data_IF_286483020413
#
_entry.id   IF_286483020413
#
_cell.length_a   1.000
_cell.length_b   1.000
_cell.length_c   1.000
_cell.angle_alpha   90.00
_cell.angle_beta   90.00
_cell.angle_gamma   90.00
#
_symmetry.space_group_name_H-M   'P 1'
#
loop_
_entity.id
_entity.type
_entity.pdbx_description
1 polymer ?
#
# COMPACT_ATOMS: atom_id res chain seq x y z
N UNK A 1 -20.73 -1.14 -27.36
CA UNK A 1 -20.14 -0.13 -26.64
C UNK A 1 -19.09 1.14 -27.08
N UNK A 2 -19.02 2.35 -26.38
CA UNK A 2 -18.27 3.34 -27.60
C UNK A 2 -17.11 3.06 -26.65
N UNK A 3 -16.03 2.88 -27.75
CA UNK A 3 -14.58 3.04 -27.34
C UNK A 3 -14.01 3.97 -27.37
N UNK A 4 -12.95 4.38 -26.26
CA UNK A 4 -12.18 5.64 -25.85
C UNK A 4 -11.37 5.49 -27.11
N UNK A 5 -11.13 7.02 -27.75
CA UNK A 5 -9.83 7.20 -28.65
C UNK A 5 -8.70 6.58 -27.75
N UNK A 6 -7.88 6.23 -28.69
CA UNK A 6 -6.43 5.70 -28.04
C UNK A 6 -5.59 6.46 -27.54
N UNK A 7 -5.87 7.88 -28.11
CA UNK A 7 -5.42 9.01 -26.90
C UNK A 7 -5.82 9.55 -25.94
N UNK A 8 -7.18 8.99 -25.37
CA UNK A 8 -7.16 9.13 -24.70
C UNK A 8 -6.91 7.84 -23.11
N UNK A 9 -6.89 6.93 -24.29
CA UNK A 9 -5.94 5.60 -23.25
C UNK A 9 -4.91 6.08 -23.07
N UNK A 10 -4.19 6.66 -23.59
CA UNK A 10 -2.42 7.03 -23.34
C UNK A 10 -3.05 8.52 -22.30
N UNK A 11 -3.52 8.88 -22.49
CA UNK A 11 -3.88 10.49 -21.22
C UNK A 11 -4.23 9.49 -20.17
N UNK A 12 -5.07 8.27 -20.07
CA UNK A 12 -5.78 7.69 -18.78
C UNK A 12 -4.37 7.22 -18.45
N UNK A 13 -3.40 6.36 -18.83
CA UNK A 13 -2.11 5.46 -18.37
C UNK A 13 -1.07 7.00 -18.54
N UNK A 14 -1.01 7.41 -19.17
CA UNK A 14 -0.36 8.92 -18.54
C UNK A 14 -0.37 9.72 -17.59
N UNK A 15 -1.86 10.22 -16.71
CA UNK A 15 -2.33 10.24 -15.74
C UNK A 15 -2.01 9.21 -14.41
N UNK A 16 -2.48 8.21 -14.60
CA UNK A 16 -2.06 6.65 -13.76
C UNK A 16 -1.05 6.89 -13.23
N UNK A 17 0.11 6.91 -14.47
CA UNK A 17 1.57 7.04 -14.04
C UNK A 17 2.05 8.23 -12.98
N UNK A 18 1.30 8.91 -13.54
CA UNK A 18 1.54 10.47 -12.05
C UNK A 18 0.76 10.18 -11.27
N UNK A 19 0.21 9.40 -10.64
CA UNK A 19 -0.46 9.19 -9.42
C UNK A 19 -1.65 10.02 -9.71
N UNK A 20 -2.31 10.12 -10.30
CA UNK A 20 -3.33 11.57 -10.72
C UNK A 20 -4.67 10.93 -9.51
N UNK A 21 -5.19 11.82 -9.56
CA UNK A 21 -6.89 11.92 -8.44
C UNK A 21 -7.59 11.00 -9.04
N UNK A 22 -7.83 9.38 -8.91
CA UNK A 22 -8.66 8.88 -9.82
C UNK A 22 -10.13 9.54 -9.97
N UNK A 23 -10.62 9.93 -9.12
CA UNK A 23 -12.01 10.73 -9.36
C UNK A 23 -12.25 11.81 -10.38
N UNK A 24 -10.99 12.54 -10.09
CA UNK A 24 -10.61 13.58 -11.36
C UNK A 24 -10.35 13.46 -12.71
N UNK A 25 -9.87 11.77 -12.92
CA UNK A 25 -9.73 11.40 -14.31
C UNK A 25 -11.24 10.50 -14.31
N UNK A 26 -11.78 9.90 -13.68
CA UNK A 26 -13.45 9.34 -14.08
C UNK A 26 -14.13 10.68 -14.01
N UNK A 27 -14.12 11.74 -14.01
CA UNK A 27 -14.96 13.17 -13.96
C UNK A 27 -15.08 13.80 -15.43
N UNK A 28 -12.87 13.94 -15.75
CA UNK A 28 -13.09 14.51 -16.73
C UNK A 28 -13.65 13.11 -18.03
N UNK A 29 -13.15 12.18 -17.53
CA UNK A 29 -13.69 11.00 -18.72
C UNK A 29 -15.21 10.71 -18.40
N UNK A 30 -16.14 11.19 -17.42
CA UNK A 30 -17.56 11.44 -17.85
C UNK A 30 -17.90 12.26 -18.34
N UNK A 31 -17.24 13.36 -18.19
CA UNK A 31 -17.58 14.85 -18.48
C UNK A 31 -17.11 14.97 -20.11
N UNK A 32 -16.47 14.32 -21.12
CA UNK A 32 -15.69 14.38 -21.72
C UNK A 32 -16.99 12.83 -22.48
N UNK A 33 -17.20 11.83 -22.32
CA UNK A 33 -17.61 10.77 -22.70
C UNK A 33 -18.68 10.47 -21.80
N UNK A 34 -19.87 10.81 -21.59
CA UNK A 34 -20.93 10.29 -21.00
C UNK A 34 -21.45 9.25 -20.76
N UNK A 35 -21.18 8.32 -21.66
CA UNK A 35 -21.37 7.38 -22.29
C UNK A 35 -20.21 5.53 -21.94
N UNK A 36 -19.44 6.06 -21.37
CA UNK A 36 -18.41 4.96 -20.91
C UNK A 36 -18.75 4.72 -19.56
N UNK A 37 -18.20 3.47 -19.15
CA UNK A 37 -18.01 3.23 -18.11
C UNK A 37 -16.66 3.67 -17.33
N UNK A 38 -16.33 5.18 -17.02
CA UNK A 38 -15.03 5.84 -16.26
C UNK A 38 -14.66 5.19 -15.60
N UNK A 39 -15.39 4.62 -14.24
CA UNK A 39 -14.67 3.69 -13.53
C UNK A 39 -14.02 1.99 -13.61
N UNK A 40 -15.03 1.54 -14.39
CA UNK A 40 -14.14 0.22 -15.52
C UNK A 40 -13.19 0.62 -15.72
N UNK A 41 -12.60 1.93 -16.79
CA UNK A 41 -11.92 1.67 -17.52
C UNK A 41 -10.95 2.38 -16.69
N UNK A 42 -10.34 3.07 -15.48
CA UNK A 42 -9.51 3.35 -15.12
C UNK A 42 -9.54 2.10 -14.03
N UNK A 43 -10.01 1.12 -13.49
CA UNK A 43 -9.80 0.32 -12.58
C UNK A 43 -9.16 -0.94 -13.43
N UNK A 44 -9.45 -1.10 -14.53
CA UNK A 44 -9.00 -2.02 -15.85
C UNK A 44 -7.41 -1.62 -15.98
N UNK A 45 -7.10 0.02 -15.87
CA UNK A 45 -5.54 0.55 -16.17
C UNK A 45 -4.92 0.64 -15.29
N UNK A 46 -5.37 0.32 -13.83
CA UNK A 46 -4.57 0.84 -12.41
C UNK A 46 -4.19 -0.14 -11.97
N UNK A 47 -4.48 -1.55 -12.43
CA UNK A 47 -3.72 -2.75 -12.28
C UNK A 47 -3.25 -3.65 -13.08
N UNK A 48 -2.39 -3.84 -14.16
CA UNK A 48 -2.31 -4.98 -15.45
C UNK A 48 -1.14 -6.15 -14.61
N UNK A 49 -1.80 -6.50 -13.43
CA UNK A 49 -1.42 -7.79 -12.67
C UNK A 49 -1.79 -8.82 -13.16
N UNK A 50 -1.37 -10.28 -13.75
CA UNK A 50 -1.52 -11.04 -13.45
C UNK A 50 -1.78 -11.98 -12.32
N UNK A 51 -3.60 -12.70 -12.19
CA UNK A 51 -3.63 -13.01 -10.81
C UNK A 51 -4.11 -11.90 -9.55
N UNK A 52 -4.71 -10.13 -10.27
CA UNK A 52 -5.49 -9.69 -8.97
C UNK A 52 -6.26 -10.54 -9.02
N UNK A 53 -6.81 -10.39 -7.81
CA UNK A 53 -8.09 -10.80 -7.07
C UNK A 53 -8.71 -9.86 -6.69
N UNK A 54 -9.65 -9.36 -7.49
CA UNK A 54 -10.39 -7.70 -6.57
C UNK A 54 -11.53 -7.82 -6.10
N UNK A 55 -11.35 -7.66 -4.70
CA UNK A 55 -12.65 -8.06 -3.65
C UNK A 55 -13.32 -6.56 -3.53
N UNK A 56 -14.63 -6.37 -4.13
CA UNK A 56 -15.75 -5.72 -4.21
C UNK A 56 -16.21 -5.89 -3.08
N UNK A 57 -15.81 -5.48 -1.65
CA UNK A 57 -17.00 -5.19 -0.60
C UNK A 57 -18.08 -4.30 -1.02
N UNK A 58 -19.11 -4.71 -1.00
CA UNK A 58 -20.29 -3.62 -1.36
C UNK A 58 -20.18 -2.32 -0.29
N UNK A 59 -19.20 -2.26 0.03
CA UNK A 59 -18.76 -0.78 1.14
C UNK A 59 -18.67 0.69 0.29
N UNK A 60 -19.78 1.47 0.06
CA UNK A 60 -19.74 3.07 -0.41
C UNK A 60 -18.13 3.44 -0.50
N UNK A 61 -17.71 3.48 -1.21
CA UNK A 61 -16.25 3.80 -1.24
C UNK A 61 -15.13 3.51 -0.55
N UNK A 62 -14.86 1.81 -0.14
CA UNK A 62 -13.96 1.00 0.06
C UNK A 62 -13.69 -0.03 -1.00
N UNK A 63 -12.50 0.31 -1.89
CA UNK A 63 -11.86 -0.47 -2.79
C UNK A 63 -10.25 -1.34 -1.82
N UNK A 64 -10.32 -2.47 -1.64
CA UNK A 64 -9.22 -3.14 -1.54
C UNK A 64 -9.01 -4.53 -2.53
N UNK A 65 -7.55 -4.57 -3.20
CA UNK A 65 -7.35 -5.51 -3.98
C UNK A 65 -6.63 -6.81 -3.23
N UNK A 66 -6.80 -7.98 -4.05
CA UNK A 66 -5.44 -9.22 -3.02
C UNK A 66 -4.98 -9.59 -4.35
N UNK A 67 -3.52 -9.65 -4.48
CA UNK A 67 -2.44 -9.97 -5.36
C UNK A 67 -1.89 -11.24 -4.81
N UNK A 68 -2.38 -12.76 -4.94
CA UNK A 68 -1.59 -14.10 -4.74
C UNK A 68 -0.15 -13.92 -5.54
N UNK A 69 0.58 -14.47 -4.43
CA UNK A 69 1.96 -14.82 -5.30
C UNK A 69 2.29 -13.73 -5.92
N UNK A 70 2.52 -12.50 -4.79
CA UNK A 70 3.06 -11.46 -5.89
C UNK A 70 4.80 -11.06 -5.47
N UNK A 71 5.12 -11.46 -4.60
CA UNK A 71 6.68 -12.28 -4.54
C UNK A 71 6.58 -13.55 -4.05
N UNK A 72 7.32 -14.21 -4.43
CA UNK A 72 7.53 -16.09 -4.20
C UNK A 72 7.67 -15.82 -2.99
N UNK A 73 8.05 -17.32 -2.92
CA UNK A 73 8.35 -17.87 -1.04
C UNK A 73 9.98 -17.61 -1.41
N UNK A 74 10.97 -17.66 -2.20
CA UNK A 74 12.25 -17.61 -2.40
C UNK A 74 12.43 -15.73 -2.06
N UNK A 75 11.43 -15.14 -2.72
CA UNK A 75 12.13 -13.77 -2.47
C UNK A 75 11.55 -12.90 -1.01
N UNK A 76 10.30 -13.81 -0.55
CA UNK A 76 10.17 -13.62 0.75
C UNK A 76 11.22 -13.75 1.91
N UNK A 77 11.56 -15.01 1.85
CA UNK A 77 13.26 -15.21 2.41
C UNK A 77 14.13 -14.40 2.45
N UNK A 78 14.73 -13.79 1.29
CA UNK A 78 15.71 -13.13 0.90
C UNK A 78 15.07 -11.95 1.31
N UNK A 79 14.16 -10.97 1.25
CA UNK A 79 13.80 -9.53 2.01
C UNK A 79 13.68 -9.75 3.62
N UNK A 80 13.50 -10.81 4.43
CA UNK A 80 13.62 -11.37 5.50
C UNK A 80 15.15 -11.47 5.93
N UNK A 81 15.93 -12.33 5.19
CA UNK A 81 17.08 -13.02 5.49
C UNK A 81 17.89 -10.99 5.62
N UNK A 82 17.68 -10.21 4.32
CA UNK A 82 18.65 -9.37 4.36
C UNK A 82 18.18 -8.08 5.32
N UNK A 83 16.94 -8.31 5.87
CA UNK A 83 16.64 -7.17 6.97
C UNK A 83 16.53 -7.31 8.35
N UNK A 84 17.02 -9.00 8.84
CA UNK A 84 16.69 -10.16 9.76
C UNK A 84 17.57 -9.19 10.51
N UNK A 85 19.16 -9.27 10.22
CA UNK A 85 20.11 -8.06 11.15
C UNK A 85 19.66 -6.55 11.74
N UNK A 86 19.40 -5.97 11.08
CA UNK A 86 18.88 -4.79 11.15
C UNK A 86 17.79 -4.12 11.96
N UNK A 87 17.06 -5.10 12.03
CA UNK A 87 15.56 -4.81 12.87
C UNK A 87 16.44 -4.68 14.76
N UNK A 88 16.70 -4.85 15.40
CA UNK A 88 17.92 -4.68 16.72
C UNK A 88 18.36 -3.21 16.81
N UNK A 89 19.21 -2.92 15.30
CA UNK A 89 19.48 -1.76 15.71
C UNK A 89 18.41 -0.60 15.39
N UNK A 90 17.52 -1.09 14.69
CA UNK A 90 16.44 0.15 14.38
C UNK A 90 15.43 0.90 15.66
N UNK A 91 15.83 -0.04 16.90
CA UNK A 91 15.17 0.79 18.30
C UNK A 91 15.85 2.19 18.44
N UNK A 92 16.99 2.23 17.89
CA UNK A 92 17.56 3.75 17.84
C UNK A 92 17.21 4.99 17.28
N UNK A 93 17.19 4.20 15.97
CA UNK A 93 16.03 5.36 14.98
C UNK A 93 14.58 5.09 14.69
N UNK A 94 14.09 4.85 15.99
CA UNK A 94 12.31 4.59 15.26
C UNK A 94 11.76 5.71 15.77
N UNK A 95 12.12 6.48 15.22
CA UNK A 95 11.37 7.47 14.70
C UNK A 95 9.91 7.38 13.94
N UNK A 96 9.45 6.34 14.07
CA UNK A 96 7.95 5.82 13.80
C UNK A 96 7.19 7.10 13.68
N UNK A 97 6.16 7.40 13.15
CA UNK A 97 5.71 8.28 13.47
C UNK A 97 4.45 8.56 14.66
N UNK A 98 4.63 7.33 15.09
CA UNK A 98 3.52 6.93 16.68
C UNK A 98 5.31 6.81 17.47
N UNK A 99 5.35 7.85 18.31
CA UNK A 99 6.18 7.34 19.28
C UNK A 99 6.11 6.45 20.65
N UNK A 100 4.52 6.32 20.69
CA UNK A 100 4.22 5.48 21.70
C UNK A 100 4.35 3.81 21.30
N UNK A 101 5.52 3.02 21.74
CA UNK A 101 5.19 1.54 21.82
C UNK A 101 4.27 1.06 22.14
N UNK A 102 3.30 1.33 22.83
CA UNK A 102 2.07 0.78 23.03
C UNK A 102 1.41 1.15 21.61
N UNK A 103 1.11 2.10 20.83
CA UNK A 103 0.52 1.98 19.95
C UNK A 103 1.17 1.28 18.37
N UNK A 104 1.90 1.24 18.54
CA UNK A 104 3.27 0.31 17.30
C UNK A 104 4.45 -0.29 18.06
N UNK A 105 4.06 -1.83 18.19
CA UNK A 105 5.36 -2.40 18.73
C UNK A 105 6.03 -3.41 17.99
N UNK A 106 6.23 -3.20 16.79
CA UNK A 106 7.12 -3.69 15.76
C UNK A 106 8.50 -2.92 15.60
N UNK A 107 9.44 -3.68 15.35
CA UNK A 107 10.44 -3.46 14.72
C UNK A 107 10.43 -3.24 13.27
N UNK A 108 11.12 -1.77 12.91
CA UNK A 108 11.34 -1.33 11.15
C UNK A 108 12.45 -1.28 11.02
N UNK A 109 12.55 -2.05 9.68
CA UNK A 109 13.64 -1.67 8.89
C UNK A 109 13.29 -0.93 7.85
N UNK A 110 14.30 0.04 7.20
CA UNK A 110 14.48 1.00 6.09
C UNK A 110 15.44 0.55 5.17
N UNK A 111 14.71 0.15 3.96
CA UNK A 111 16.33 -0.54 2.72
C UNK A 111 16.69 0.50 2.36
N UNK A 112 16.19 1.75 2.15
CA UNK A 112 16.96 2.98 1.89
C UNK A 112 18.23 3.43 2.93
N UNK A 113 18.16 2.80 4.13
CA UNK A 113 19.15 3.40 4.72
C UNK A 113 20.69 2.07 5.12
N UNK A 114 19.93 1.06 4.38
CA UNK A 114 21.17 -0.05 4.14
C UNK A 114 22.12 0.02 3.08
N UNK A 115 23.28 -0.97 2.96
CA UNK A 115 24.14 -1.30 2.43
C UNK A 115 23.34 -1.07 0.91
N UNK A 116 23.60 -0.89 -0.71
CA UNK A 116 22.68 -0.95 -1.29
C UNK A 116 22.87 -2.48 -1.49
N UNK A 117 22.01 -3.05 -1.90
CA UNK A 117 21.41 -4.62 -2.53
C UNK A 117 20.46 -4.08 -3.57
N UNK A 118 20.86 -4.68 -5.21
CA UNK A 118 19.68 -4.38 -6.31
C UNK A 118 18.44 -5.37 -6.16
N UNK A 119 18.70 -6.33 -4.90
CA UNK A 119 17.42 -6.52 -4.36
C UNK A 119 16.09 -5.73 -4.22
N UNK A 120 16.82 -4.69 -3.58
CA UNK A 120 15.63 -3.49 -3.12
C UNK A 120 15.01 -2.57 -4.52
N UNK A 121 16.00 -2.25 -5.29
CA UNK A 121 15.42 -1.91 -6.88
C UNK A 121 14.29 -3.06 -7.60
N UNK A 122 14.66 -4.18 -7.54
CA UNK A 122 13.86 -5.14 -8.17
C UNK A 122 12.52 -5.24 -7.06
N UNK A 123 12.94 -5.53 -6.06
CA UNK A 123 11.25 -5.12 -5.36
C UNK A 123 10.04 -3.86 -5.43
N UNK A 124 11.34 -2.82 -5.43
CA UNK A 124 10.30 -1.55 -5.30
C UNK A 124 9.96 -1.62 -6.82
N UNK A 125 10.68 -1.81 -7.98
CA UNK A 125 10.46 -2.28 -9.39
C UNK A 125 8.70 -2.80 -9.83
N UNK A 126 8.46 -4.15 -9.36
CA UNK A 126 7.83 -5.08 -8.87
C UNK A 126 6.49 -4.02 -8.52
N UNK A 127 6.45 -3.80 -7.16
CA UNK A 127 5.35 -2.74 -6.94
C UNK A 127 5.07 -1.56 -7.43
N UNK A 128 5.78 -0.91 -7.76
CA UNK A 128 5.37 0.08 -8.84
C UNK A 128 4.64 -0.24 -10.05
N UNK A 129 5.38 -1.45 -10.68
CA UNK A 129 5.06 -2.02 -12.21
C UNK A 129 3.23 -2.56 -11.57
N UNK A 130 3.43 -2.62 -10.73
CA UNK A 130 1.88 -3.76 -10.19
C UNK A 130 0.72 -2.86 -9.51
N UNK A 131 0.65 -1.57 -9.08
CA UNK A 131 0.01 -0.12 -9.26
C UNK A 131 -0.09 0.36 -10.32
N UNK A 132 1.56 0.57 -11.48
CA UNK A 132 1.13 1.66 -12.61
C UNK A 132 1.26 2.74 -11.77
N UNK A 133 2.52 3.04 -11.06
CA UNK A 133 2.24 3.91 -10.11
C UNK A 133 4.07 4.72 -10.65
N UNK A 134 4.68 5.43 -10.82
CA UNK A 134 5.96 6.29 -11.28
C UNK A 134 6.70 5.88 -9.18
N UNK A 135 8.27 5.70 -9.13
CA UNK A 135 8.24 5.88 -7.97
C UNK A 135 8.75 6.97 -7.40
N UNK A 136 8.60 7.59 -8.51
CA UNK A 136 8.67 9.33 -7.61
C UNK A 136 7.08 10.13 -6.87
N UNK A 137 6.50 9.09 -6.65
CA UNK A 137 5.15 9.58 -6.18
C UNK A 137 5.06 8.34 -4.96
N UNK A 138 6.27 7.98 -4.92
CA UNK A 138 6.29 6.84 -3.67
C UNK A 138 7.15 6.76 -2.26
N UNK A 139 6.86 6.88 -1.31
CA UNK A 139 7.61 6.76 -0.28
C UNK A 139 8.49 5.39 -0.21
N UNK A 140 10.22 5.75 0.24
CA UNK A 140 10.51 4.48 0.12
C UNK A 140 9.61 3.25 1.46
N UNK A 141 9.61 2.12 0.42
CA UNK A 141 8.53 0.98 1.28
C UNK A 141 9.70 0.66 2.93
N UNK A 142 8.81 0.55 4.02
CA UNK A 142 9.54 -0.23 4.41
C UNK A 142 9.38 -1.55 5.00
N UNK A 143 9.82 -2.60 5.79
CA UNK A 143 9.56 -3.87 6.34
C UNK A 143 9.70 -3.83 7.76
N UNK A 144 8.69 -4.73 8.19
CA UNK A 144 8.33 -4.64 9.92
C UNK A 144 8.57 -5.86 9.93
N UNK A 145 8.56 -6.54 11.41
CA UNK A 145 8.78 -7.46 12.06
C UNK A 145 7.86 -7.06 13.46
N UNK A 146 7.18 -8.32 13.67
CA UNK A 146 6.13 -8.77 14.88
C UNK A 146 6.37 -9.77 15.12
N UNK A 147 6.97 -9.85 16.47
CA UNK A 147 6.85 -11.05 17.56
C UNK A 147 5.59 -11.39 18.04
N UNK A 148 5.44 -12.73 18.90
CA UNK A 148 4.64 -13.16 19.78
C UNK A 148 4.11 -11.51 20.84
N UNK A 149 3.51 -11.53 20.62
CA UNK A 149 2.53 -10.07 21.29
C UNK A 149 2.98 -8.53 20.91
N UNK A 150 3.10 -8.43 19.46
CA UNK A 150 3.58 -7.41 19.29
C UNK A 150 2.10 -6.80 18.03
N UNK A 151 1.90 -5.66 17.80
CA UNK A 151 0.61 -5.40 17.37
C UNK A 151 0.78 -3.82 16.98
N UNK A 152 -0.33 -3.50 15.72
CA UNK A 152 -0.03 -2.11 15.72
C UNK A 152 -1.53 -1.85 15.86
N UNK A 153 -2.07 -0.85 16.34
CA UNK A 153 -3.43 -0.44 16.64
C UNK A 153 -3.82 0.47 15.97
N UNK A 154 -5.15 0.23 15.88
CA UNK A 154 -6.22 1.07 15.27
C UNK A 154 -5.78 2.64 14.47
N UNK A 155 -5.33 2.65 12.75
CA UNK A 155 -4.85 3.77 12.69
C UNK A 155 -5.38 3.89 10.88
N UNK A 156 -5.41 5.31 10.52
CA UNK A 156 -5.03 5.25 8.64
C UNK A 156 -3.74 5.42 8.49
N UNK A 157 -3.73 4.82 7.27
CA UNK A 157 -2.24 5.62 6.49
C UNK A 157 -2.10 6.70 6.42
N UNK A 158 -3.17 7.35 5.52
CA UNK A 158 -3.04 8.72 5.71
C UNK A 158 -3.20 9.49 6.64
N UNK A 159 -2.54 10.57 6.58
CA UNK A 159 -2.06 11.98 7.84
C UNK A 159 -3.32 12.08 8.04
N UNK A 160 -3.80 12.15 9.27
CA UNK A 160 -4.75 12.95 10.20
C UNK A 160 -4.45 14.74 9.96
N UNK A 161 -3.46 15.00 10.34
CA UNK A 161 -2.77 16.34 10.52
C UNK A 161 -1.37 16.00 9.36
N UNK A 162 -1.76 16.81 8.66
CA UNK A 162 -0.45 17.26 7.92
C UNK A 162 0.50 18.00 8.43
N UNK A 163 1.74 17.48 8.27
CA UNK A 163 2.85 17.82 9.41
C UNK A 163 3.20 19.58 8.51
N UNK A 164 3.31 20.76 9.34
CA UNK A 164 3.38 21.78 8.98
C UNK A 164 5.02 22.09 8.26
N UNK A 165 6.13 21.18 8.60
CA UNK A 165 7.23 21.01 8.35
C UNK A 165 7.56 20.32 7.25
N UNK A 166 6.51 19.08 6.85
CA UNK A 166 6.55 18.54 5.73
C UNK A 166 6.13 20.01 4.46
N UNK A 167 6.52 20.40 3.78
CA UNK A 167 5.81 21.67 2.80
C UNK A 167 5.67 20.32 1.84
N UNK A 168 4.57 19.37 1.42
CA UNK A 168 3.89 19.77 0.75
C UNK A 168 3.80 19.36 -0.58
N UNK A 169 4.96 19.11 -1.29
CA UNK A 169 5.14 18.17 -2.42
C UNK A 169 4.21 17.19 -2.38
N UNK A 170 4.29 16.51 -2.00
CA UNK A 170 3.28 15.02 -2.36
C UNK A 170 2.02 14.80 -2.06
N UNK A 171 1.27 15.45 -1.28
CA UNK A 171 0.46 15.97 -0.66
C UNK A 171 -0.10 14.52 0.53
N UNK A 172 -1.51 13.92 0.29
CA UNK A 172 -1.38 12.86 1.01
C UNK A 172 -0.86 11.46 1.19
N UNK A 173 -0.61 10.25 1.60
CA UNK A 173 -0.71 9.14 1.39
C UNK A 173 -2.09 8.71 0.65
N UNK A 174 -2.02 8.36 -0.66
CA UNK A 174 -3.23 8.16 -1.60
C UNK A 174 -3.21 6.35 -1.50
N UNK A 175 -2.37 5.29 -2.07
CA UNK A 175 -2.83 4.18 -1.80
C UNK A 175 -1.37 3.58 -0.72
N UNK A 176 -2.00 2.50 0.30
CA UNK A 176 -0.92 1.19 0.43
C UNK A 176 -0.78 0.00 -0.31
N UNK A 177 0.41 -0.19 0.08
CA UNK A 177 0.61 -1.57 -0.77
C UNK A 177 1.55 -2.03 0.30
N UNK A 178 0.89 -3.30 0.77
CA UNK A 178 0.78 -4.16 1.82
C UNK A 178 1.24 -5.53 1.48
N UNK A 179 2.28 -5.91 1.83
CA UNK A 179 2.69 -7.49 1.32
C UNK A 179 3.15 -8.39 2.82
N UNK A 180 2.53 -9.99 2.80
CA UNK A 180 3.13 -10.46 3.96
C UNK A 180 4.12 -11.37 3.33
N UNK A 181 5.14 -11.25 3.79
CA UNK A 181 6.47 -11.71 3.73
C UNK A 181 6.76 -13.62 4.19
N UNK A 182 5.78 -13.93 4.87
CA UNK A 182 5.63 -14.99 5.60
C UNK A 182 3.94 -15.62 6.28
N UNK A 183 4.10 -16.70 6.25
CA UNK A 183 2.21 -17.05 7.13
C UNK A 183 2.72 -17.22 8.26
N UNK A 184 1.43 -16.36 9.13
CA UNK A 184 1.60 -16.87 10.76
C UNK A 184 0.96 -17.89 11.46
N UNK A 185 1.12 -18.54 12.30
CA UNK A 185 0.49 -19.61 12.84
C UNK A 185 -0.76 -19.99 13.61
N UNK A 186 -0.75 -18.53 14.59
CA UNK A 186 -2.00 -17.72 14.76
C UNK A 186 -1.73 -16.60 15.06
N UNK A 187 -2.82 -15.76 15.19
CA UNK A 187 -2.92 -14.46 15.06
C UNK A 187 -2.37 -13.49 13.92
N UNK A 188 -2.34 -12.07 13.89
CA UNK A 188 -1.29 -11.20 12.95
C UNK A 188 -2.09 -11.33 12.19
N UNK A 189 -3.61 -11.26 11.92
CA UNK A 189 -4.85 -10.82 11.41
C UNK A 189 -4.00 -9.34 10.93
N UNK A 190 -4.47 -8.54 9.46
CA UNK A 190 -4.54 -7.21 9.21
C UNK A 190 -6.16 -7.07 9.37
N UNK A 191 -6.68 -6.15 10.55
CA UNK A 191 -8.47 -6.12 10.66
C UNK A 191 -8.68 -4.62 10.10
N UNK A 192 -9.35 -4.72 9.31
CA UNK A 192 -9.74 -3.29 8.98
C UNK A 192 -11.53 -3.34 9.77
N UNK A 193 -11.56 -2.64 10.77
CA UNK A 193 -12.90 -2.58 11.91
C UNK A 193 -14.08 -2.17 11.28
N UNK A 194 -14.27 -1.27 10.17
CA UNK A 194 -15.41 -0.61 9.37
C UNK A 194 -15.69 -1.93 8.80
N UNK A 195 -15.24 -3.05 8.58
CA UNK A 195 -15.98 -3.72 7.54
C UNK A 195 -16.06 -4.81 8.01
N UNK A 196 -15.66 -5.02 9.28
CA UNK A 196 -15.65 -6.51 9.67
C UNK A 196 -14.62 -7.74 8.92
N UNK A 197 -13.70 -7.37 8.63
CA UNK A 197 -12.48 -7.71 7.86
C UNK A 197 -11.67 -7.64 8.29
N UNK A 198 -10.86 -9.50 8.39
CA UNK A 198 -9.70 -9.90 8.75
C UNK A 198 -8.97 -10.46 7.98
N UNK A 199 -7.90 -10.08 7.54
CA UNK A 199 -7.15 -10.67 6.27
C UNK A 199 -5.92 -11.47 7.28
N UNK A 200 -5.81 -13.01 7.14
CA UNK A 200 -4.63 -13.82 7.08
C UNK A 200 -3.65 -14.01 6.77
N UNK A 201 -2.13 -13.17 7.41
CA UNK A 201 -1.40 -13.72 6.52
C UNK A 201 -0.87 -14.53 5.93
N UNK A 202 -0.92 -14.55 4.39
CA UNK A 202 -0.11 -15.52 3.10
C UNK A 202 0.77 -15.12 2.26
N UNK A 203 2.25 -16.30 2.92
CA UNK A 203 3.33 -15.34 2.60
C UNK A 203 3.52 -15.13 0.84
N UNK A 204 3.65 -14.15 0.34
CA UNK A 204 3.79 -13.38 -1.15
C UNK A 204 2.54 -12.84 -1.22
N UNK A 205 1.66 -12.62 -0.14
CA UNK A 205 -0.21 -12.29 -0.57
C UNK A 205 0.41 -10.64 -0.66
N UNK A 206 -0.22 -10.16 -1.56
CA UNK A 206 -0.24 -8.39 -1.72
C UNK A 206 -1.66 -7.96 -1.25
N UNK A 207 -1.80 -6.93 -0.42
CA UNK A 207 -3.01 -6.16 -0.10
C UNK A 207 -3.17 -5.01 -0.18
N UNK A 208 -3.79 -4.16 -1.10
CA UNK A 208 -4.27 -2.76 -1.58
C UNK A 208 -5.11 -2.34 -1.44
N UNK A 209 -4.80 -1.02 -0.99
CA UNK A 209 -6.43 -0.17 -1.02
C UNK A 209 -5.42 1.62 -1.04
N UNK A 210 -6.98 1.96 -1.42
CA UNK A 210 -6.72 3.53 -1.33
C UNK A 210 -7.30 3.87 0.06
N UNK A 211 -6.43 5.23 0.42
CA UNK A 211 -6.50 5.71 1.72
C UNK A 211 -7.73 6.89 1.54
N UNK A 212 -7.68 7.91 0.57
CA UNK A 212 -8.82 8.67 -0.03
C UNK A 212 -9.67 8.62 -0.37
N UNK A 213 -10.96 9.44 -0.02
CA UNK A 213 -12.14 9.42 -0.84
C UNK A 213 -12.05 9.98 -2.39
N UNK A 214 -13.08 9.97 -2.96
CA UNK A 214 -13.02 10.56 -4.65
C UNK A 214 -12.96 12.23 -4.00
N UNK A 215 -13.65 13.12 -2.95
CA UNK A 215 -13.32 14.11 -2.89
C UNK A 215 -12.00 14.51 -1.96
N UNK A 216 -11.16 14.13 -1.85
CA UNK A 216 -10.18 14.41 -1.66
C UNK A 216 -9.72 13.95 0.27
N UNK A 217 -10.89 13.92 0.81
CA UNK A 217 -11.09 13.47 1.64
C UNK A 217 -10.39 12.00 2.66
N UNK A 218 -9.95 11.74 3.73
CA UNK A 218 -9.48 10.80 3.89
C UNK A 218 -10.35 9.19 3.81
N UNK A 219 -10.14 8.44 3.61
CA UNK A 219 -11.00 7.31 3.62
C UNK A 219 -11.16 6.62 4.85
N UNK A 220 -12.26 6.97 6.31
CA UNK A 220 -11.81 6.32 7.66
C UNK A 220 -12.42 5.13 7.32
N UNK A 221 -13.38 4.17 6.17
CA UNK A 221 -13.09 2.58 5.66
C UNK A 221 -12.05 2.12 5.26
N UNK A 222 -11.06 2.66 5.59
CA UNK A 222 -9.47 2.06 5.52
C UNK A 222 -8.89 1.94 7.05
N UNK A 223 -9.40 2.34 7.86
CA UNK A 223 -9.57 2.49 9.42
C UNK A 223 -8.77 0.68 9.71
N UNK A 224 -7.59 0.47 10.29
CA UNK A 224 -7.22 -0.67 10.36
C UNK A 224 -6.31 -0.62 10.81
N UNK A 225 -5.99 -2.31 11.86
CA UNK A 225 -4.69 -2.68 12.55
C UNK A 225 -4.20 -3.88 12.41
N UNK A 226 -3.03 -4.19 13.32
CA UNK A 226 -2.55 -5.22 12.97
C UNK A 226 -2.38 -5.65 14.10
N UNK A 227 -3.41 -7.08 14.25
CA UNK A 227 -4.25 -7.84 15.17
C UNK A 227 -3.21 -8.23 16.21
N UNK A 228 -2.50 -8.83 17.38
CA UNK A 228 -1.30 -9.34 17.55
C UNK A 228 -1.18 -10.48 17.84
N UNK A 229 0.64 -11.06 17.12
CA UNK A 229 1.05 -12.21 16.50
C UNK A 229 0.81 -13.48 18.26
N UNK A 230 -0.05 -14.22 18.10
CA UNK A 230 0.07 -15.01 18.88
C UNK A 230 1.08 -16.10 19.05
N UNK A 231 1.18 -16.96 17.92
CA UNK A 231 2.09 -17.79 17.86
C UNK A 231 3.12 -17.84 16.29
N UNK A 232 4.09 -17.98 16.05
CA UNK A 232 5.11 -17.58 15.54
C UNK A 232 5.89 -15.89 15.41
N UNK A 233 6.27 -15.42 14.32
CA UNK A 233 6.30 -14.35 13.63
C UNK A 233 5.88 -13.95 12.32
N UNK A 234 5.74 -12.22 12.58
CA UNK A 234 4.80 -11.54 11.27
C UNK A 234 6.19 -10.49 10.30
N UNK A 235 5.70 -10.92 9.31
CA UNK A 235 6.98 -9.90 8.41
C UNK A 235 6.21 -9.25 7.05
N UNK A 236 6.17 -8.62 7.16
CA UNK A 236 5.82 -7.28 6.15
C UNK A 236 6.62 -6.51 5.40
N UNK A 237 5.99 -6.01 4.00
CA UNK A 237 6.87 -4.88 3.47
C UNK A 237 5.49 -4.06 3.71
N UNK A 238 5.59 -2.97 3.78
CA UNK A 238 4.77 -1.36 3.65
C UNK A 238 5.07 -0.33 2.68
N UNK A 239 4.49 -0.15 1.42
CA UNK A 239 4.59 1.00 0.73
C UNK A 239 3.94 1.61 0.55
N UNK A 240 4.01 3.36 0.88
CA UNK A 240 3.23 3.83 0.63
C UNK A 240 3.29 4.88 -0.50
N UNK A 241 2.33 5.24 -1.44
CA UNK A 241 2.41 6.11 -2.69
C UNK A 241 1.26 7.64 -2.15
N UNK A 242 1.61 8.58 -2.83
CA UNK A 242 1.15 10.22 -2.59
C UNK A 242 0.36 10.48 -3.64
N UNK A 243 -0.02 11.66 -3.03
CA UNK A 243 -1.26 11.95 -4.00
C UNK A 243 -0.22 13.26 -5.48
N UNK A 244 1.02 13.77 -4.77
CA UNK A 244 1.54 14.49 -5.77
C UNK A 244 3.25 13.42 -6.03
N UNK A 245 4.15 14.12 -7.13
CA UNK A 245 5.36 13.41 -6.91
C UNK A 245 6.13 14.19 -5.50
N UNK A 246 7.38 13.23 -5.16
CA UNK A 246 7.91 13.68 -3.79
C UNK A 246 9.46 13.72 -4.52
N UNK A 247 9.65 13.34 -5.87
CA UNK A 247 11.12 14.27 -6.24
C UNK A 247 11.00 15.61 -6.79
#
# INVERSE_FOLDING_TARGET
>A
MSILPQSWLVWIDTNLSRGSNLEILKQTLKKRFPKINANQIIADRIFRVPNLTKVLFPVKNFQIYFIKNFLTSAECRTVIELAGPHFETSSLFSASTYADPNFRSSSTCHPRNLPQNPFWDTINTKICNAVNISDSFSEPFQIQRYKKGNQFKLHTDAFTTIPKDRYFRGGNRSWTFMIYLNDVTVGGETHFERLNLKIKPITGMAVVWYNILPNGKINHDTLHEGLPVLQGEKYIITKWFRENSIS
#
